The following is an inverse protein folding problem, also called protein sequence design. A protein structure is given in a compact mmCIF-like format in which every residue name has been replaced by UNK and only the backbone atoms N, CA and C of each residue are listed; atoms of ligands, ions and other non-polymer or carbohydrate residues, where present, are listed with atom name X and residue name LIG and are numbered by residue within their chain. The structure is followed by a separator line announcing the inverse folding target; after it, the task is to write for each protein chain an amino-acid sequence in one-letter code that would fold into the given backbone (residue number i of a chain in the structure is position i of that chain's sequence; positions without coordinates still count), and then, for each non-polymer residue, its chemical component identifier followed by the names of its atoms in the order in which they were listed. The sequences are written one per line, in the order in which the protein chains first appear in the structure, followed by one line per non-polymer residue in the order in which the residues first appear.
data_IF_980924780176
#
_entry.id   IF_980924780176
#
_cell.length_a   1.000
_cell.length_b   1.000
_cell.length_c   1.000
_cell.angle_alpha   90.00
_cell.angle_beta   90.00
_cell.angle_gamma   90.00
#
_symmetry.space_group_name_H-M   'P 1'
#
loop_
_entity.id
_entity.type
_entity.pdbx_description
1 polymer ?
#
# COMPACT_ATOMS: atom_id res chain seq x y z
N UNK A 1 5.86 30.96 -6.61
CA UNK A 1 6.07 30.14 -5.59
C UNK A 1 6.57 30.33 -4.46
N UNK A 2 6.02 29.95 -3.13
CA UNK A 2 6.74 30.18 -2.17
C UNK A 2 8.32 29.81 -1.76
N UNK A 3 9.08 30.03 -1.39
CA UNK A 3 10.53 28.92 -1.64
C UNK A 3 10.26 28.16 -0.28
N UNK A 4 10.72 26.72 -0.76
CA UNK A 4 10.57 25.75 0.83
C UNK A 4 11.75 26.07 1.17
N UNK A 5 11.21 25.72 2.89
CA UNK A 5 12.34 25.76 3.77
C UNK A 5 13.27 24.28 3.74
N UNK A 6 14.33 24.70 3.83
CA UNK A 6 15.57 24.01 3.99
C UNK A 6 16.20 23.81 5.72
N UNK A 7 16.08 23.04 6.26
CA UNK A 7 16.30 23.45 7.93
C UNK A 7 17.86 22.33 7.85
N UNK A 8 18.91 23.10 8.34
CA UNK A 8 20.03 22.17 8.62
C UNK A 8 20.57 22.26 10.03
N UNK A 9 20.66 21.04 10.77
CA UNK A 9 21.04 20.90 11.86
C UNK A 9 22.79 20.52 11.73
N UNK A 10 23.61 21.27 12.29
CA UNK A 10 24.61 21.18 11.72
C UNK A 10 26.01 21.85 13.12
N UNK A 11 26.53 21.14 13.57
CA UNK A 11 27.91 21.75 14.29
C UNK A 11 29.02 22.28 13.89
N UNK A 12 29.29 21.89 12.52
CA UNK A 12 30.81 22.39 11.83
C UNK A 12 30.39 23.53 10.83
N UNK A 13 31.25 24.13 11.47
CA UNK A 13 30.85 26.06 11.01
C UNK A 13 31.45 26.25 9.32
N UNK A 14 32.54 25.15 9.13
CA UNK A 14 32.99 25.61 7.74
C UNK A 14 32.03 24.50 6.74
N UNK A 15 31.35 23.49 7.20
CA UNK A 15 30.13 22.86 6.10
C UNK A 15 29.03 23.75 5.79
N UNK A 16 28.42 24.65 6.99
CA UNK A 16 28.01 25.22 6.85
C UNK A 16 27.65 26.34 6.17
N UNK A 17 28.52 27.09 6.37
CA UNK A 17 29.23 28.11 5.43
C UNK A 17 28.95 27.31 4.04
N UNK A 18 29.85 26.89 3.71
CA UNK A 18 30.21 26.01 2.05
C UNK A 18 28.82 25.65 1.97
N UNK A 19 27.81 25.10 2.54
CA UNK A 19 26.79 24.64 1.93
C UNK A 19 25.59 25.62 1.70
N UNK A 20 25.47 26.34 2.79
CA UNK A 20 24.73 27.59 2.71
C UNK A 20 24.82 28.34 1.44
N UNK A 21 26.36 29.26 1.10
CA UNK A 21 27.07 29.56 0.45
C UNK A 21 26.61 29.09 -1.06
N UNK A 22 26.57 27.62 -1.28
CA UNK A 22 26.09 27.10 -2.52
C UNK A 22 25.11 26.92 -2.63
N UNK A 23 24.10 26.69 -1.79
CA UNK A 23 22.58 26.86 -1.79
C UNK A 23 22.01 28.29 -2.52
N UNK A 24 22.51 29.40 -1.98
CA UNK A 24 22.49 30.84 -2.25
C UNK A 24 23.04 31.02 -3.51
N UNK A 25 24.11 30.52 -3.98
CA UNK A 25 25.02 30.98 -4.99
C UNK A 25 24.46 30.41 -5.93
N UNK A 26 24.05 29.09 -6.55
CA UNK A 26 23.07 28.28 -7.38
C UNK A 26 21.59 28.88 -7.58
N UNK A 27 21.38 27.98 -8.76
CA UNK A 27 19.92 28.17 -9.33
C UNK A 27 18.93 28.02 -8.12
N UNK A 28 19.10 27.03 -7.15
CA UNK A 28 18.39 26.37 -6.14
C UNK A 28 18.32 27.69 -5.15
N UNK A 29 18.66 28.81 -5.24
CA UNK A 29 18.37 30.07 -4.14
C UNK A 29 16.84 30.54 -4.42
N UNK A 30 16.50 30.50 -5.72
CA UNK A 30 14.49 30.61 -5.98
C UNK A 30 13.96 29.44 -5.21
N UNK A 31 14.59 28.49 -5.02
CA UNK A 31 13.90 27.20 -4.94
C UNK A 31 13.77 26.93 -3.38
N UNK A 32 14.90 27.13 -2.56
CA UNK A 32 14.98 26.64 -1.01
C UNK A 32 15.33 28.16 -0.24
N UNK A 33 14.70 28.34 0.62
CA UNK A 33 14.92 29.20 1.73
C UNK A 33 15.99 28.38 3.08
N UNK A 34 17.19 29.04 3.23
CA UNK A 34 17.52 27.72 4.04
C UNK A 34 17.70 28.24 5.84
N UNK A 35 17.53 27.66 7.05
CA UNK A 35 17.42 28.14 8.06
C UNK A 35 18.39 27.06 8.63
N UNK A 36 19.64 27.59 9.60
CA UNK A 36 20.59 26.25 10.19
C UNK A 36 20.64 26.92 11.69
N UNK A 37 20.76 25.57 12.38
CA UNK A 37 20.65 25.63 13.83
C UNK A 37 21.71 24.65 14.11
N UNK A 38 22.54 25.28 15.25
CA UNK A 38 23.89 24.93 15.46
C UNK A 38 23.62 23.98 16.96
N UNK A 39 22.36 24.45 17.39
CA UNK A 39 22.59 24.05 18.79
C UNK A 39 21.18 23.08 18.95
N UNK A 40 20.63 21.72 19.57
CA UNK A 40 20.03 21.11 19.60
C UNK A 40 18.72 21.91 19.80
N UNK A 41 19.06 22.16 21.38
CA UNK A 41 17.66 23.22 21.89
C UNK A 41 17.15 23.97 20.87
N UNK A 42 17.69 24.53 20.00
CA UNK A 42 16.90 25.64 19.16
C UNK A 42 16.41 24.98 18.20
N UNK A 43 17.01 23.75 17.33
CA UNK A 43 16.69 23.33 16.08
C UNK A 43 15.33 22.37 16.74
N UNK A 44 15.66 21.95 17.85
CA UNK A 44 14.03 21.27 18.34
C UNK A 44 12.99 21.92 18.59
N UNK A 45 13.17 23.18 19.12
CA UNK A 45 12.30 24.12 19.78
C UNK A 45 11.10 24.30 18.29
N UNK A 46 12.78 25.06 17.42
CA UNK A 46 11.85 24.97 16.02
C UNK A 46 11.29 23.93 15.35
N UNK A 47 11.56 22.83 15.15
CA UNK A 47 11.03 21.15 14.61
C UNK A 47 9.79 21.45 15.50
N UNK A 48 9.60 21.63 16.82
CA UNK A 48 8.07 21.14 17.74
C UNK A 48 7.23 22.31 17.69
N UNK A 49 7.56 23.34 17.15
CA UNK A 49 6.56 24.62 17.08
C UNK A 49 6.02 24.94 15.52
N UNK A 50 7.05 24.33 14.39
CA UNK A 50 6.77 24.39 12.73
C UNK A 50 5.49 23.65 12.60
N UNK A 51 4.55 24.05 12.05
CA UNK A 51 3.35 23.80 10.95
C UNK A 51 3.65 23.69 9.78
N UNK A 52 4.76 24.10 9.19
CA UNK A 52 5.14 24.29 7.73
C UNK A 52 5.78 22.96 7.87
N UNK A 53 5.86 22.19 6.22
CA UNK A 53 6.96 21.43 5.91
C UNK A 53 7.84 21.91 5.22
N UNK A 54 8.85 21.09 5.79
CA UNK A 54 10.01 21.57 5.34
C UNK A 54 11.09 20.29 5.08
N UNK A 55 12.77 20.63 4.65
CA UNK A 55 13.04 19.65 4.42
C UNK A 55 13.98 19.62 5.27
N UNK A 56 14.34 18.50 6.39
CA UNK A 56 15.26 18.39 7.72
C UNK A 56 16.46 17.74 7.25
N UNK A 57 17.96 18.15 7.23
CA UNK A 57 19.07 17.97 6.88
C UNK A 57 19.68 18.13 8.34
N UNK A 58 19.26 16.69 9.22
CA UNK A 58 20.28 16.51 10.77
C UNK A 58 21.45 15.78 10.46
N UNK A 59 22.99 16.28 10.82
CA UNK A 59 24.06 15.52 11.22
C UNK A 59 23.41 14.40 12.45
N UNK A 60 24.06 13.22 11.78
CA UNK A 60 24.24 11.75 12.81
C UNK A 60 24.36 12.61 14.46
N UNK A 61 25.09 13.43 14.93
CA UNK A 61 25.13 14.08 16.28
C UNK A 61 24.22 14.78 16.80
N UNK A 62 22.85 15.41 16.08
CA UNK A 62 21.90 15.53 16.79
C UNK A 62 21.48 14.32 16.93
N UNK A 63 21.27 13.01 16.35
CA UNK A 63 20.44 12.37 17.01
C UNK A 63 20.58 12.25 18.80
N UNK A 64 19.17 11.62 19.67
CA UNK A 64 17.98 11.36 19.26
C UNK A 64 17.14 12.66 18.91
N UNK A 65 16.09 12.22 17.80
CA UNK A 65 15.95 13.90 17.50
C UNK A 65 13.93 13.95 17.53
N UNK A 66 13.53 14.65 18.15
CA UNK A 66 12.17 15.14 18.72
C UNK A 66 11.35 14.09 17.54
N UNK A 67 9.98 13.57 17.84
CA UNK A 67 8.75 12.66 17.24
C UNK A 67 8.26 13.90 16.26
N UNK A 68 7.93 14.96 16.42
CA UNK A 68 7.68 15.25 15.28
C UNK A 68 8.68 16.08 14.16
N UNK A 69 9.79 15.74 13.78
CA UNK A 69 10.64 15.74 12.96
C UNK A 69 10.63 14.98 12.06
N UNK A 70 9.66 13.84 12.49
CA UNK A 70 9.41 12.37 11.78
C UNK A 70 7.92 12.70 11.07
N UNK A 71 7.26 13.00 11.83
CA UNK A 71 5.58 13.71 11.26
C UNK A 71 5.09 14.98 9.99
N UNK A 72 6.50 15.66 10.05
CA UNK A 72 6.20 17.04 9.54
C UNK A 72 7.59 17.37 7.98
N UNK A 73 8.14 16.56 8.08
CA UNK A 73 8.99 16.68 7.07
C UNK A 73 9.48 15.75 6.35
N UNK A 74 10.31 16.14 5.41
CA UNK A 74 11.32 15.05 4.34
C UNK A 74 12.48 15.13 5.21
N UNK A 75 13.03 13.92 6.11
CA UNK A 75 14.19 13.89 6.67
C UNK A 75 15.78 13.18 6.29
N UNK A 76 17.01 14.02 6.07
CA UNK A 76 17.93 13.08 5.63
C UNK A 76 19.12 13.34 6.69
N UNK A 77 19.66 12.19 6.99
CA UNK A 77 20.54 12.43 7.84
C UNK A 77 22.27 12.54 7.30
N UNK A 78 22.64 13.32 7.83
CA UNK A 78 24.31 13.91 7.22
C UNK A 78 25.56 12.94 8.48
N UNK A 79 26.12 12.40 7.04
CA UNK A 79 27.27 11.12 8.23
C UNK A 79 28.60 12.11 7.78
N UNK A 80 29.55 11.84 8.05
CA UNK A 80 30.85 12.05 7.71
C UNK A 80 31.32 10.74 7.40
N UNK A 81 30.64 9.81 7.33
CA UNK A 81 31.24 8.43 6.88
C UNK A 81 30.26 7.71 6.16
N UNK A 82 30.68 7.37 4.69
CA UNK A 82 29.54 6.38 3.77
C UNK A 82 29.59 5.52 4.55
N UNK A 83 27.94 5.22 5.10
CA UNK A 83 27.17 4.35 6.22
C UNK A 83 26.75 3.44 4.82
N UNK A 84 26.37 2.41 4.89
CA UNK A 84 26.18 1.33 4.11
C UNK A 84 24.09 2.03 3.88
N UNK A 85 23.63 2.46 2.87
CA UNK A 85 21.74 2.64 2.97
C UNK A 85 21.20 1.32 3.91
N UNK A 86 21.63 0.50 3.72
CA UNK A 86 20.77 -0.75 4.68
C UNK A 86 21.06 -0.86 5.89
N UNK A 87 21.99 -0.03 6.72
CA UNK A 87 21.71 0.29 8.10
C UNK A 87 20.72 0.76 9.23
N UNK A 88 20.42 2.04 8.47
CA UNK A 88 19.38 2.84 9.35
C UNK A 88 18.03 3.31 8.32
N UNK A 89 17.19 3.76 9.37
CA UNK A 89 16.18 3.86 8.83
C UNK A 89 14.90 5.31 8.29
N UNK A 90 16.06 5.74 8.05
CA UNK A 90 16.15 7.19 7.37
C UNK A 90 17.40 6.83 6.02
N UNK A 91 17.37 8.06 5.20
CA UNK A 91 18.54 8.35 3.99
C UNK A 91 19.54 8.79 4.79
N UNK A 92 20.39 8.63 4.57
CA UNK A 92 22.14 8.69 4.60
C UNK A 92 22.80 9.21 3.75
N UNK A 93 23.32 10.76 4.09
CA UNK A 93 24.13 11.17 2.76
C UNK A 93 25.58 11.65 3.74
N UNK A 94 26.50 10.79 2.67
CA UNK A 94 27.97 11.63 3.20
C UNK A 94 28.02 13.11 2.78
N UNK A 95 28.52 13.98 4.33
CA UNK A 95 28.79 15.62 3.82
C UNK A 95 29.75 15.30 2.76
N UNK A 96 31.12 14.78 3.10
CA UNK A 96 32.19 15.18 2.19
C UNK A 96 31.93 14.34 1.11
N UNK A 97 31.06 15.38 -0.09
CA UNK A 97 31.21 14.58 -1.54
C UNK A 97 30.76 16.54 -1.95
N UNK A 98 31.12 16.50 -3.55
CA UNK A 98 30.76 17.65 -4.23
C UNK A 98 29.45 18.33 -4.20
N UNK A 99 29.20 19.29 -3.64
CA UNK A 99 28.26 19.93 -2.93
C UNK A 99 26.75 19.79 -4.10
N UNK A 100 26.99 20.06 -5.28
CA UNK A 100 26.05 19.96 -6.27
C UNK A 100 25.35 18.13 -6.43
N UNK A 101 26.25 17.29 -6.47
CA UNK A 101 25.38 15.81 -5.97
C UNK A 101 25.38 15.91 -4.92
N UNK A 102 25.27 16.68 -3.52
CA UNK A 102 24.66 16.23 -2.00
C UNK A 102 23.48 17.40 -2.26
N UNK A 103 23.05 18.31 -2.82
CA UNK A 103 22.56 18.84 -3.09
C UNK A 103 21.09 18.21 -3.75
N UNK A 104 21.91 17.63 -4.83
CA UNK A 104 20.80 16.72 -6.32
C UNK A 104 20.52 15.20 -5.50
N UNK A 105 21.14 15.01 -4.42
CA UNK A 105 20.22 14.02 -3.67
C UNK A 105 19.12 14.40 -2.69
N UNK A 106 19.55 15.67 -2.27
CA UNK A 106 18.10 16.13 -1.47
C UNK A 106 17.71 16.46 -2.34
N UNK A 107 17.41 16.91 -3.24
CA UNK A 107 16.87 17.38 -4.50
C UNK A 107 15.77 15.57 -4.55
N UNK A 108 16.46 14.83 -4.83
CA UNK A 108 15.94 14.15 -5.66
C UNK A 108 14.77 13.07 -4.55
N UNK A 109 15.52 12.56 -3.21
CA UNK A 109 14.83 12.31 -2.02
C UNK A 109 13.47 13.02 -1.70
N UNK A 110 13.42 14.46 -2.06
CA UNK A 110 12.12 15.52 -1.21
C UNK A 110 11.75 15.35 -2.46
N UNK A 111 11.50 14.87 -3.75
CA UNK A 111 11.11 15.39 -4.98
C UNK A 111 10.27 13.64 -4.88
N UNK A 112 10.92 12.60 -4.33
CA UNK A 112 10.04 11.38 -4.31
C UNK A 112 9.71 11.38 -2.94
N UNK A 113 9.93 11.97 -2.09
CA UNK A 113 8.53 12.52 -0.34
C UNK A 113 7.41 13.30 -1.17
N UNK A 114 7.37 14.22 -2.02
CA UNK A 114 6.88 15.24 -2.37
C UNK A 114 5.72 14.25 -3.61
N UNK A 115 6.46 13.64 -4.13
CA UNK A 115 5.57 12.68 -5.22
C UNK A 115 4.52 12.44 -4.68
N UNK A 116 4.85 11.68 -3.25
CA UNK A 116 4.29 10.38 -2.08
C UNK A 116 2.90 11.27 -1.37
N UNK A 117 3.48 12.64 -1.42
CA UNK A 117 2.60 13.52 -0.09
C UNK A 117 1.72 14.62 -1.08
N UNK A 118 2.17 15.18 -2.57
CA UNK A 118 1.15 16.01 -3.61
C UNK A 118 0.31 14.71 -3.90
N UNK A 119 0.47 13.63 -3.88
CA UNK A 119 -0.41 12.67 -4.01
C UNK A 119 -1.67 12.11 -2.91
N UNK A 120 -0.91 12.74 -1.78
CA UNK A 120 -1.79 13.06 -0.33
C UNK A 120 -2.69 13.89 -0.73
N UNK A 121 -3.66 14.00 -1.75
CA UNK A 121 -4.61 15.37 -1.86
C UNK A 121 -5.60 14.77 -1.11
N UNK A 122 -5.88 14.55 0.54
CA UNK A 122 -7.12 14.59 1.58
C UNK A 122 -8.38 13.10 0.54
N UNK A 123 -7.81 12.34 -0.02
CA UNK A 123 -8.51 11.27 -0.88
C UNK A 123 -7.97 10.03 0.23
N UNK A 124 -9.14 9.57 0.74
CA UNK A 124 -9.34 8.54 1.61
C UNK A 124 -9.53 7.48 0.75
N UNK A 125 -8.34 6.56 1.17
CA UNK A 125 -7.96 5.18 0.70
C UNK A 125 -8.85 4.24 1.08
N UNK A 126 -9.12 3.39 -0.42
CA UNK A 126 -10.32 2.78 -0.15
C UNK A 126 -9.37 1.40 0.06
N UNK A 127 -9.95 0.62 0.58
CA UNK A 127 -9.77 -0.68 1.06
C UNK A 127 -10.39 -2.22 0.50
N UNK A 128 -10.38 -2.94 -0.65
CA UNK A 128 -10.72 -3.83 -1.49
C UNK A 128 -10.29 -4.88 -0.89
N UNK A 129 -11.04 -5.56 -0.40
CA UNK A 129 -11.11 -7.38 -0.44
C UNK A 129 -11.23 -8.40 -1.50
N UNK A 130 -10.97 -9.18 -2.24
CA UNK A 130 -11.41 -10.16 -2.90
C UNK A 130 -11.35 -11.56 -1.80
N UNK A 131 -12.52 -12.03 -1.15
CA UNK A 131 -12.95 -13.39 -0.86
C UNK A 131 -13.60 -14.29 -1.47
N UNK A 132 -13.74 -15.33 -0.67
CA UNK A 132 -14.70 -16.80 -1.05
C UNK A 132 -14.66 -17.81 -0.25
N UNK A 133 -15.11 -18.56 0.47
CA UNK A 133 -15.55 -19.74 1.26
C UNK A 133 -14.92 -20.71 0.34
N UNK A 134 -14.59 -20.73 -0.41
CA UNK A 134 -13.79 -22.25 -1.68
C UNK A 134 -12.66 -21.36 -2.54
N UNK A 135 -12.04 -22.57 -2.20
CA UNK A 135 -10.28 -22.40 -3.14
C UNK A 135 -11.05 -22.70 -4.82
N UNK A 136 -9.82 -21.86 -5.73
CA UNK A 136 -10.28 -22.06 -7.28
C UNK A 136 -11.37 -21.83 -7.61
N UNK A 137 -11.89 -20.68 -7.23
CA UNK A 137 -13.18 -19.83 -8.06
C UNK A 137 -12.54 -18.60 -8.43
N UNK A 138 -10.88 -17.97 -8.60
CA UNK A 138 -10.62 -17.30 -8.91
C UNK A 138 -10.46 -15.73 -8.32
N UNK A 139 -9.67 -16.25 -7.38
CA UNK A 139 -9.84 -15.09 -5.85
C UNK A 139 -8.82 -14.25 -6.79
N UNK A 140 -7.18 -14.80 -6.49
CA UNK A 140 -6.18 -13.75 -6.60
C UNK A 140 -6.29 -13.50 -8.14
N UNK A 141 -7.06 -14.09 -9.22
CA UNK A 141 -6.90 -13.82 -10.88
C UNK A 141 -7.92 -12.51 -10.20
N UNK A 142 -9.02 -12.60 -9.87
CA UNK A 142 -10.17 -11.56 -9.68
C UNK A 142 -9.61 -10.55 -9.10
N UNK A 143 -8.76 -10.68 -7.85
CA UNK A 143 -7.77 -9.29 -7.39
C UNK A 143 -6.73 -8.32 -8.23
N UNK A 144 -6.23 -9.21 -8.94
CA UNK A 144 -4.90 -8.80 -9.34
C UNK A 144 -5.79 -8.31 -10.70
N UNK A 145 -6.21 -8.60 -11.79
CA UNK A 145 -7.44 -8.11 -12.79
C UNK A 145 -7.70 -6.83 -12.13
N UNK A 146 -8.65 -6.93 -11.33
CA UNK A 146 -9.01 -5.39 -10.88
C UNK A 146 -8.30 -3.91 -10.41
N UNK A 147 -6.98 -4.70 -9.77
CA UNK A 147 -6.02 -3.76 -9.03
C UNK A 147 -5.25 -2.91 -10.69
N UNK A 148 -5.24 -4.01 -11.31
CA UNK A 148 -4.31 -3.32 -12.48
C UNK A 148 -5.74 -2.63 -13.28
N UNK A 149 -6.64 -2.79 -13.45
CA UNK A 149 -7.83 -1.86 -14.12
C UNK A 149 -8.11 -0.51 -13.20
N UNK A 150 -7.93 -0.28 -12.38
CA UNK A 150 -7.46 0.50 -11.29
C UNK A 150 -6.57 1.30 -11.59
N UNK A 151 -5.16 0.57 -11.78
CA UNK A 151 -4.22 1.21 -12.28
C UNK A 151 -4.14 2.07 -13.46
N UNK A 152 -4.92 1.13 -14.12
CA UNK A 152 -4.73 1.96 -15.84
C UNK A 152 -5.65 2.96 -15.99
N UNK A 153 -6.54 2.99 -14.87
CA UNK A 153 -7.47 4.15 -14.62
C UNK A 153 -6.73 5.25 -13.90
N UNK A 154 -5.67 5.05 -14.24
CA UNK A 154 -4.70 6.34 -12.84
C UNK A 154 -4.73 5.89 -11.56
N UNK A 155 -5.48 5.24 -11.03
CA UNK A 155 -4.81 5.04 -9.73
C UNK A 155 -3.76 4.11 -9.18
N UNK A 156 -3.47 4.89 -7.64
CA UNK A 156 -2.09 4.06 -6.92
C UNK A 156 -2.97 3.36 -6.05
N UNK A 157 -2.43 1.89 -6.56
CA UNK A 157 -2.99 0.25 -6.14
C UNK A 157 -1.62 0.02 -5.59
N UNK A 158 -1.90 -0.13 -4.26
CA UNK A 158 -1.47 -1.30 -3.83
C UNK A 158 -1.74 -2.75 -3.39
N UNK A 159 -0.99 -3.69 -3.63
CA UNK A 159 -1.62 -4.87 -4.08
C UNK A 159 -0.83 -5.75 -2.79
N UNK A 160 -1.61 -6.48 -1.62
CA UNK A 160 -1.25 -7.40 -0.85
C UNK A 160 -2.18 -8.71 -0.65
N UNK A 161 -1.35 -9.76 -1.17
CA UNK A 161 -1.74 -10.97 -1.11
C UNK A 161 -2.18 -11.98 0.68
N UNK A 162 -2.31 -11.59 1.15
CA UNK A 162 -3.17 -12.86 2.87
C UNK A 162 -3.31 -14.29 1.99
N UNK A 163 -2.93 -14.93 1.09
CA UNK A 163 -2.96 -16.33 0.87
C UNK A 163 -1.51 -16.89 1.69
N UNK A 164 -2.08 -18.63 2.32
CA UNK A 164 -0.82 -19.18 2.73
C UNK A 164 0.18 -19.57 1.57
N UNK A 165 -0.44 -19.60 0.32
CA UNK A 165 0.39 -20.16 -0.67
C UNK A 165 0.04 -19.43 -1.63
N UNK A 166 0.82 -18.25 -1.91
CA UNK A 166 0.62 -17.27 -3.24
C UNK A 166 0.92 -18.09 -3.90
N UNK A 167 0.45 -17.88 -5.50
CA UNK A 167 0.54 -18.68 -7.25
C UNK A 167 2.12 -17.30 -7.29
N UNK A 168 2.77 -18.01 -7.40
CA UNK A 168 4.22 -17.23 -8.11
C UNK A 168 3.92 -16.77 -9.69
N UNK A 169 3.21 -17.96 -10.21
CA UNK A 169 2.91 -17.67 -11.82
C UNK A 169 2.50 -16.07 -12.29
N UNK A 170 2.43 -15.19 -11.75
CA UNK A 170 1.75 -13.85 -11.58
C UNK A 170 2.82 -12.86 -11.24
N UNK A 171 3.40 -13.12 -10.30
CA UNK A 171 4.63 -12.62 -9.65
C UNK A 171 5.73 -12.27 -10.43
N UNK A 172 6.66 -11.25 -10.73
CA UNK A 172 7.36 -10.85 -11.23
C UNK A 172 8.53 -11.58 -10.99
N UNK A 173 9.65 -12.52 -11.53
CA UNK A 173 10.50 -13.09 -11.23
C UNK A 173 11.57 -12.22 -10.36
N UNK A 174 12.03 -12.53 -8.73
CA UNK A 174 12.46 -11.49 -8.26
C UNK A 174 13.75 -11.55 -8.83
N UNK A 175 14.68 -10.06 -9.28
CA UNK A 175 15.76 -10.34 -9.32
C UNK A 175 16.92 -11.02 -8.38
N UNK A 176 16.94 -10.97 -7.34
CA UNK A 176 17.50 -11.12 -5.80
C UNK A 176 17.03 -12.49 -5.52
N UNK A 177 17.26 -13.56 -4.85
CA UNK A 177 16.89 -15.27 -4.31
C UNK A 177 16.25 -14.58 -3.31
N UNK A 178 16.83 -13.52 -2.24
CA UNK A 178 16.96 -12.89 -0.66
C UNK A 178 16.04 -11.65 -0.63
N UNK A 179 14.98 -11.18 -1.45
CA UNK A 179 13.88 -10.57 -1.21
C UNK A 179 12.78 -10.82 -0.86
N UNK A 180 12.65 -11.68 0.55
CA UNK A 180 11.39 -11.84 1.13
C UNK A 180 11.19 -10.50 2.03
N UNK A 181 10.62 -9.33 1.25
CA UNK A 181 10.40 -8.11 2.09
C UNK A 181 8.75 -8.21 2.55
N UNK A 182 7.66 -9.12 2.15
CA UNK A 182 6.87 -9.08 3.15
C UNK A 182 7.38 -9.78 3.94
N UNK A 183 8.19 -10.54 4.84
CA UNK A 183 8.69 -10.96 5.69
C UNK A 183 9.14 -10.06 6.70
N UNK A 184 10.15 -9.53 5.82
CA UNK A 184 10.57 -8.13 7.01
C UNK A 184 9.78 -6.46 7.34
N UNK A 185 8.38 -6.67 6.38
CA UNK A 185 7.09 -5.98 6.48
C UNK A 185 6.57 -6.62 7.68
N UNK A 186 6.40 -7.41 8.35
CA UNK A 186 5.91 -8.19 9.15
C UNK A 186 7.02 -8.31 10.94
N UNK A 187 7.81 -8.35 10.69
CA UNK A 187 9.06 -7.74 11.51
C UNK A 187 8.96 -6.59 12.19
N UNK A 188 9.09 -5.83 10.61
CA UNK A 188 8.89 -4.39 11.27
C UNK A 188 7.77 -3.53 12.01
N UNK A 189 6.44 -4.44 11.84
CA UNK A 189 5.38 -4.20 12.30
C UNK A 189 5.14 -5.07 13.65
N UNK A 190 5.97 -5.75 13.85
CA UNK A 190 6.36 -6.55 15.49
C UNK A 190 7.24 -5.50 16.35
N UNK A 191 7.77 -4.64 15.78
CA UNK A 191 8.80 -3.65 16.09
C UNK A 191 8.61 -2.46 16.65
N UNK A 192 7.73 -1.45 15.25
CA UNK A 192 7.36 -0.30 15.66
C UNK A 192 6.63 0.09 14.22
N UNK A 193 5.45 0.09 14.41
CA UNK A 193 4.15 0.51 13.33
C UNK A 193 4.84 1.84 12.63
N UNK A 194 5.98 2.53 13.23
CA UNK A 194 5.91 3.68 12.69
C UNK A 194 7.35 3.68 11.43
N UNK A 195 8.03 2.35 11.97
CA UNK A 195 9.05 2.33 11.36
C UNK A 195 8.66 1.20 9.87
N UNK A 196 7.27 0.34 10.43
CA UNK A 196 7.03 -0.40 9.25
C UNK A 196 6.25 0.50 8.31
N UNK A 197 5.78 1.52 8.56
CA UNK A 197 5.42 3.09 7.63
C UNK A 197 6.07 3.12 7.05
N UNK A 198 7.42 3.70 7.33
CA UNK A 198 8.47 4.82 6.60
C UNK A 198 9.38 3.65 5.64
N UNK A 199 9.13 2.24 5.87
CA UNK A 199 9.71 0.75 5.19
C UNK A 199 8.63 0.43 3.91
N UNK A 200 7.58 1.18 4.25
CA UNK A 200 6.54 0.62 2.43
C UNK A 200 7.03 1.30 1.34
N UNK A 201 7.58 2.06 0.79
CA UNK A 201 8.34 3.05 0.28
C UNK A 201 9.91 2.14 -0.47
N UNK A 202 10.65 1.42 0.63
CA UNK A 202 11.77 1.03 0.11
C UNK A 202 11.39 -0.58 -0.34
N UNK A 203 10.41 -1.02 0.25
CA UNK A 203 10.67 -2.45 -0.13
C UNK A 203 9.45 -2.71 -0.94
N UNK A 204 8.40 -1.49 -1.70
CA UNK A 204 7.43 -1.48 -2.56
C UNK A 204 8.44 -2.12 -4.15
N UNK A 205 7.87 -2.84 -4.69
CA UNK A 205 7.97 -3.07 -6.46
C UNK A 205 6.93 -2.92 -6.84
N UNK A 206 6.86 -1.74 -8.38
CA UNK A 206 6.14 -1.40 -9.55
C UNK A 206 6.00 -3.20 -9.76
N UNK A 207 4.79 -3.73 -10.15
CA UNK A 207 4.80 -4.52 -10.93
C UNK A 207 4.52 -4.00 -12.32
N UNK A 208 5.55 -4.21 -13.55
CA UNK A 208 5.94 -3.73 -14.54
C UNK A 208 4.93 -4.21 -15.58
N UNK A 209 4.10 -5.09 -15.67
CA UNK A 209 2.93 -5.33 -16.37
C UNK A 209 1.40 -4.76 -16.07
N UNK A 210 1.42 -5.40 -14.55
CA UNK A 210 0.11 -4.87 -13.72
C UNK A 210 -0.43 -3.87 -12.98
N UNK A 211 0.95 -2.91 -13.77
CA UNK A 211 0.96 -1.47 -12.83
C UNK A 211 0.70 -1.42 -11.55
N UNK A 212 0.35 -2.07 -10.75
CA UNK A 212 0.09 -2.10 -9.42
C UNK A 212 1.48 -2.23 -8.07
N UNK A 213 1.56 -1.13 -7.11
CA UNK A 213 2.93 -1.68 -6.14
C UNK A 213 2.27 -2.73 -5.33
N UNK A 214 3.61 -3.52 -4.90
CA UNK A 214 3.82 -4.92 -4.06
C UNK A 214 4.65 -4.92 -3.21
N UNK A 215 4.83 -5.82 -2.51
CA UNK A 215 5.77 -6.16 -1.97
C UNK A 215 6.12 -7.83 -2.64
N UNK A 216 7.33 -7.04 -3.11
CA UNK A 216 7.67 -9.02 -3.44
C UNK A 216 8.50 -9.63 -2.58
N UNK A 217 8.63 -11.25 -3.13
CA UNK A 217 8.56 -12.40 -2.08
C UNK A 217 7.54 -13.41 -1.81
N UNK A 218 7.54 -14.91 -1.71
CA UNK A 218 6.37 -15.69 -1.64
C UNK A 218 7.10 -15.80 0.45
N UNK A 219 5.56 -15.09 0.77
CA UNK A 219 5.56 -15.33 2.03
C UNK A 219 5.55 -17.16 2.67
N UNK A 220 6.63 -17.11 3.67
CA UNK A 220 6.74 -18.58 4.22
C UNK A 220 5.34 -19.07 5.03
N UNK A 221 5.08 -20.23 4.61
CA UNK A 221 3.48 -20.83 4.89
C UNK A 221 3.57 -21.12 6.09
N UNK A 222 4.52 -20.75 7.23
CA UNK A 222 4.75 -20.98 8.35
C UNK A 222 4.71 -19.51 9.34
N UNK A 223 4.97 -18.65 8.48
CA UNK A 223 4.84 -17.08 8.82
C UNK A 223 3.87 -16.93 8.43
N UNK A 224 3.01 -17.01 7.33
CA UNK A 224 1.52 -16.71 7.30
C UNK A 224 0.83 -17.28 8.48
N UNK A 225 0.28 -19.12 8.64
CA UNK A 225 -0.05 -19.48 9.63
C UNK A 225 0.29 -18.86 11.52
N UNK A 226 1.06 -18.43 11.80
CA UNK A 226 1.60 -17.77 12.76
C UNK A 226 0.95 -15.84 12.70
N UNK A 227 0.92 -15.55 11.69
CA UNK A 227 0.16 -13.83 11.21
C UNK A 227 -1.26 -13.63 12.83
N UNK A 228 -1.30 -12.75 13.11
CA UNK A 228 -2.38 -12.00 14.34
C UNK A 228 -3.24 -10.98 13.36
N UNK A 229 -4.06 -10.88 14.13
CA UNK A 229 -5.02 -9.68 13.77
C UNK A 229 -4.07 -8.49 14.11
N UNK A 230 -3.03 -8.30 15.48
CA UNK A 230 -2.80 -7.13 15.18
C UNK A 230 -1.04 -6.96 13.96
N UNK A 231 -0.83 -8.23 13.64
CA UNK A 231 -0.13 -8.09 12.35
C UNK A 231 -0.76 -7.61 11.15
N UNK A 232 -1.83 -8.17 10.98
CA UNK A 232 -2.66 -7.97 9.35
C UNK A 232 -3.10 -6.30 9.76
N UNK A 233 -3.40 -6.34 10.91
CA UNK A 233 -4.05 -4.58 10.82
C UNK A 233 -2.82 -3.36 10.85
N UNK A 234 -1.59 -3.97 11.26
CA UNK A 234 -0.46 -3.09 11.37
C UNK A 234 0.34 -2.56 10.50
N UNK A 235 0.00 -3.62 9.37
CA UNK A 235 0.49 -3.58 8.02
C UNK A 235 -0.26 -3.21 6.79
N UNK A 236 -2.09 -3.50 7.16
CA UNK A 236 -2.95 -2.46 6.24
C UNK A 236 -2.53 -1.37 6.35
N UNK A 237 -2.65 -0.78 7.90
CA UNK A 237 -2.50 0.37 8.12
C UNK A 237 -0.95 0.86 7.64
N UNK A 238 0.29 0.40 7.53
CA UNK A 238 1.13 0.90 7.26
C UNK A 238 1.06 1.40 5.94
N UNK A 239 0.62 0.71 4.93
CA UNK A 239 0.43 1.00 3.21
C UNK A 239 -0.49 2.26 3.52
N UNK A 240 -1.99 1.94 4.57
CA UNK A 240 -2.48 3.20 4.10
C UNK A 240 -1.88 4.58 4.60
N UNK A 241 -1.33 4.84 5.96
CA UNK A 241 -0.38 5.83 6.89
C UNK A 241 0.62 6.39 5.56
N UNK A 242 1.30 5.77 4.65
CA UNK A 242 1.84 6.57 3.58
C UNK A 242 1.08 7.36 2.57
N UNK A 243 -0.46 6.95 2.65
CA UNK A 243 -1.05 7.82 1.74
C UNK A 243 -0.56 7.83 0.30
N UNK A 244 0.25 7.42 0.06
CA UNK A 244 0.82 6.94 -1.66
C UNK A 244 -0.35 6.39 -1.92
N UNK A 245 -1.51 6.00 -1.71
CA UNK A 245 -2.11 5.12 -2.63
C UNK A 245 -3.93 5.18 -2.45
N UNK A 246 -4.36 5.49 -3.56
CA UNK A 246 -5.82 5.47 -3.82
C UNK A 246 -6.70 4.42 -3.57
N UNK A 247 -5.87 2.59 -3.41
CA UNK A 247 -6.84 1.93 -3.29
C UNK A 247 -5.57 0.86 -2.81
N UNK A 248 -6.12 0.30 -2.12
CA UNK A 248 -5.41 -1.34 -1.07
C UNK A 248 -6.29 -2.70 -1.82
N UNK A 249 -5.67 -3.81 -2.24
CA UNK A 249 -6.25 -4.25 -2.85
C UNK A 249 -6.01 -5.78 -2.05
N UNK A 250 -6.36 -6.24 -1.13
CA UNK A 250 -6.19 -7.52 -0.62
C UNK A 250 -6.52 -8.83 -1.19
N UNK A 251 -6.30 -9.58 -1.53
CA UNK A 251 -6.61 -10.95 -2.24
C UNK A 251 -6.27 -12.35 -0.75
N UNK A 252 -7.17 -12.62 -0.51
CA UNK A 252 -7.93 -13.47 0.61
C UNK A 252 -8.00 -15.29 0.47
N UNK A 253 -6.94 -15.21 1.48
CA UNK A 253 -7.40 -17.21 0.96
C UNK A 253 -9.13 -17.40 1.68
N UNK A 254 -9.49 -18.96 1.42
CA UNK A 254 -10.74 -18.99 1.85
C UNK A 254 -11.16 -19.37 3.26
N UNK A 255 -10.42 -19.31 4.01
CA UNK A 255 -10.24 -19.57 5.91
C UNK A 255 -10.59 -18.46 6.50
N UNK A 256 -11.07 -18.57 7.78
CA UNK A 256 -10.87 -17.57 8.73
C UNK A 256 -9.86 -17.59 9.97
N UNK A 257 -8.48 -17.49 9.31
CA UNK A 257 -7.37 -16.88 9.98
C UNK A 257 -8.19 -15.72 10.59
N UNK A 258 -7.29 -15.44 11.64
CA UNK A 258 -7.11 -14.35 12.10
C UNK A 258 -6.50 -13.25 11.22
N UNK A 259 -6.15 -13.95 10.41
CA UNK A 259 -5.67 -12.56 8.96
C UNK A 259 -6.68 -11.71 8.22
N UNK A 260 -7.34 -13.13 7.89
CA UNK A 260 -8.66 -12.85 7.12
C UNK A 260 -10.06 -12.08 7.46
N UNK A 261 -9.73 -12.74 8.68
CA UNK A 261 -11.37 -11.57 9.49
C UNK A 261 -10.82 -10.75 9.79
N UNK A 262 -9.61 -10.34 10.00
CA UNK A 262 -9.20 -8.76 10.20
C UNK A 262 -8.69 -8.34 8.61
N UNK A 263 -8.50 -8.61 8.11
CA UNK A 263 -8.47 -8.05 6.41
C UNK A 263 -9.69 -7.48 6.12
N UNK A 264 -11.04 -8.12 6.51
CA UNK A 264 -12.03 -8.47 5.95
C UNK A 264 -12.67 -7.11 6.70
N UNK A 265 -12.40 -7.55 8.19
CA UNK A 265 -13.24 -6.16 8.71
C UNK A 265 -12.56 -4.80 8.56
N UNK A 266 -11.60 -4.63 7.57
CA UNK A 266 -10.89 -3.34 7.65
C UNK A 266 -11.07 -3.05 6.26
N UNK A 267 -11.93 -3.98 5.31
CA UNK A 267 -12.05 -3.45 3.87
C UNK A 267 -12.81 -2.33 4.00
N UNK A 268 -13.42 -1.30 3.04
CA UNK A 268 -14.58 -0.88 2.91
C UNK A 268 -15.31 -1.48 1.84
N UNK A 269 -14.86 -2.29 0.77
CA UNK A 269 -15.46 -3.15 0.63
C UNK A 269 -15.01 -4.33 -0.28
N UNK A 270 -15.61 -5.58 0.12
CA UNK A 270 -15.29 -7.00 -0.08
C UNK A 270 -16.45 -7.67 -1.09
N UNK A 271 -15.45 -8.31 -2.44
CA UNK A 271 -15.83 -9.01 -3.18
C UNK A 271 -16.20 -10.33 -2.71
N UNK A 272 -17.05 -10.95 -2.44
CA UNK A 272 -17.37 -12.34 -2.28
C UNK A 272 -17.90 -13.44 -3.43
N UNK A 273 -16.37 -13.58 -3.84
CA UNK A 273 -16.60 -14.64 -4.93
C UNK A 273 -17.60 -16.17 -4.77
N UNK A 274 -18.57 -16.35 -5.49
CA UNK A 274 -18.94 -17.60 -5.74
C UNK A 274 -18.74 -18.54 -7.14
N UNK A 275 -19.22 -19.33 -7.21
CA UNK A 275 -19.01 -20.67 -8.75
C UNK A 275 -20.98 -20.76 -8.61
N UNK A 276 -21.42 -20.79 -9.51
CA UNK A 276 -22.23 -21.68 -9.66
C UNK A 276 -22.45 -23.62 -9.89
N UNK A 277 -22.13 -24.02 -8.86
CA UNK A 277 -21.70 -25.36 -8.39
C UNK A 277 -22.20 -25.49 -7.15
N UNK A 278 -23.12 -26.88 -7.18
CA UNK A 278 -24.30 -26.83 -5.97
C UNK A 278 -22.93 -27.42 -4.93
N UNK A 279 -22.05 -27.81 -4.43
CA UNK A 279 -20.79 -27.98 -3.54
C UNK A 279 -20.15 -26.64 -3.25
N UNK A 280 -20.00 -25.71 -3.56
CA UNK A 280 -19.77 -24.41 -4.20
C UNK A 280 -20.88 -23.71 -2.86
N UNK A 281 -21.54 -23.59 -3.43
CA UNK A 281 -22.84 -22.74 -2.97
C UNK A 281 -23.18 -23.54 -1.57
N UNK A 282 -23.21 -24.66 -1.14
CA UNK A 282 -23.60 -25.31 0.25
C UNK A 282 -22.93 -25.03 0.99
N UNK A 283 -21.04 -25.03 0.86
CA UNK A 283 -19.77 -24.34 1.20
C UNK A 283 -19.75 -22.89 1.72
N UNK A 284 -20.38 -22.04 0.39
CA UNK A 284 -20.55 -20.76 1.23
C UNK A 284 -21.42 -20.45 1.65
N UNK A 285 -22.88 -21.18 2.01
CA UNK A 285 -23.64 -21.03 2.79
C UNK A 285 -23.46 -21.12 4.47
N UNK A 286 -22.34 -22.53 4.44
CA UNK A 286 -21.73 -22.77 5.61
C UNK A 286 -21.04 -21.83 5.95
N UNK A 287 -20.28 -21.39 5.41
CA UNK A 287 -19.34 -20.10 6.11
C UNK A 287 -20.15 -18.58 6.31
N UNK A 288 -21.32 -18.54 5.04
CA UNK A 288 -21.90 -17.67 5.97
C UNK A 288 -22.94 -17.60 7.46
N UNK A 289 -23.06 -18.49 7.85
CA UNK A 289 -23.56 -18.92 8.87
C UNK A 289 -22.55 -18.92 9.78
N UNK A 290 -21.12 -19.89 9.65
CA UNK A 290 -20.06 -19.07 11.11
C UNK A 290 -20.02 -17.45 10.99
N UNK A 291 -19.82 -16.71 9.75
CA UNK A 291 -19.68 -15.43 9.77
C UNK A 291 -20.87 -14.47 10.67
N UNK A 292 -22.13 -15.40 10.30
CA UNK A 292 -23.07 -14.71 11.29
C UNK A 292 -23.17 -15.09 12.20
N UNK A 293 -22.84 -15.73 12.84
CA UNK A 293 -23.11 -16.76 14.14
C UNK A 293 -22.53 -15.54 15.34
N UNK A 294 -21.21 -14.44 14.86
CA UNK A 294 -20.15 -13.64 15.61
C UNK A 294 -21.06 -12.18 15.30
N UNK A 295 -21.52 -11.84 16.56
CA UNK A 295 -22.10 -10.26 16.26
C UNK A 295 -21.02 -9.09 15.75
N UNK A 296 -19.40 -9.79 15.97
CA UNK A 296 -19.48 -8.14 15.45
C UNK A 296 -18.60 -8.06 13.96
N UNK A 297 -19.13 -9.84 13.37
CA UNK A 297 -19.16 -9.18 12.38
C UNK A 297 -20.35 -9.36 10.96
N UNK A 298 -21.58 -9.06 11.76
CA UNK A 298 -23.01 -8.35 10.87
C UNK A 298 -22.53 -7.29 10.01
N UNK A 299 -21.77 -6.19 10.87
CA UNK A 299 -21.29 -4.67 9.86
C UNK A 299 -20.57 -5.45 8.57
N UNK A 300 -19.62 -6.78 8.93
CA UNK A 300 -18.61 -7.22 7.50
C UNK A 300 -19.37 -7.51 6.64
N UNK A 301 -21.21 -8.26 6.85
CA UNK A 301 -21.94 -8.42 5.93
C UNK A 301 -22.18 -7.28 4.28
N UNK A 302 -22.73 -6.31 5.17
CA UNK A 302 -22.96 -5.20 4.72
C UNK A 302 -22.31 -4.58 3.48
N UNK A 303 -21.24 -4.77 3.73
CA UNK A 303 -20.09 -4.60 2.55
C UNK A 303 -19.60 -5.27 1.68
N UNK A 304 -20.42 -6.58 1.54
CA UNK A 304 -20.09 -8.10 0.75
C UNK A 304 -21.03 -7.87 -0.34
N UNK A 305 -20.44 -7.70 -1.49
CA UNK A 305 -21.09 -7.94 -2.59
C UNK A 305 -20.90 -9.25 -3.21
N UNK A 306 -21.81 -10.26 -3.33
CA UNK A 306 -21.64 -11.92 -3.89
C UNK A 306 -22.06 -11.47 -5.24
N UNK A 307 -21.12 -12.40 -5.64
CA UNK A 307 -20.43 -12.40 -6.87
C UNK A 307 -20.10 -13.68 -7.85
N UNK A 308 -20.76 -13.89 -8.71
CA UNK A 308 -20.90 -15.02 -9.68
C UNK A 308 -19.57 -15.07 -10.12
N UNK A 309 -18.67 -15.76 -9.89
CA UNK A 309 -17.36 -15.78 -10.93
C UNK A 309 -17.78 -16.81 -11.99
N UNK A 310 -17.29 -17.17 -13.37
CA UNK A 310 -16.90 -17.75 -14.39
C UNK A 310 -18.30 -18.64 -14.39
N UNK A 311 -19.18 -17.16 -15.06
CA UNK A 311 -20.37 -17.41 -14.97
C UNK A 311 -20.37 -17.48 -17.03
N UNK A 312 -20.98 -18.39 -17.51
CA UNK A 312 -21.13 -18.77 -19.14
C UNK A 312 -22.57 -18.25 -19.50
N UNK A 313 -23.38 -16.86 -18.84
CA UNK A 313 -24.66 -16.43 -19.52
C UNK A 313 -25.36 -17.20 -19.17
N UNK A 314 -25.91 -18.12 -18.13
CA UNK A 314 -27.14 -18.51 -17.54
C UNK A 314 -26.94 -19.63 -16.06
N UNK A 315 -27.81 -19.20 -15.07
CA UNK A 315 -27.38 -20.13 -14.07
C UNK A 315 -28.13 -21.22 -13.86
N UNK A 316 -27.61 -22.56 -13.93
CA UNK A 316 -27.41 -23.75 -13.63
C UNK A 316 -28.57 -23.90 -12.46
N UNK A 317 -28.16 -23.31 -11.04
CA UNK A 317 -29.05 -23.20 -9.95
C UNK A 317 -30.27 -22.20 -9.75
N UNK A 318 -31.36 -22.00 -9.24
CA UNK A 318 -31.96 -21.30 -9.14
C UNK A 318 -32.10 -20.41 -8.30
N UNK A 319 -32.52 -19.05 -8.52
CA UNK A 319 -32.24 -17.70 -7.54
C UNK A 319 -32.34 -17.82 -5.64
N UNK A 320 -33.40 -18.49 -5.79
CA UNK A 320 -33.49 -18.88 -4.55
C UNK A 320 -32.85 -19.80 -3.87
N UNK A 321 -31.89 -20.60 -4.42
CA UNK A 321 -30.81 -21.48 -4.16
C UNK A 321 -29.96 -20.92 -4.03
N UNK A 322 -29.78 -19.19 -4.09
CA UNK A 322 -28.45 -18.94 -3.63
C UNK A 322 -28.66 -18.24 -2.03
N UNK A 323 -26.79 -18.45 -1.70
CA UNK A 323 -26.61 -17.62 0.22
C UNK A 323 -27.29 -16.74 0.29
N UNK A 324 -26.73 -15.72 -0.52
CA UNK A 324 -26.68 -14.28 -0.77
C UNK A 324 -27.36 -13.77 -2.11
N UNK A 325 -27.70 -12.86 -2.19
CA UNK A 325 -28.18 -11.68 -3.60
C UNK A 325 -27.50 -11.72 -4.16
N UNK A 326 -27.06 -11.78 -5.60
CA UNK A 326 -25.83 -11.80 -6.55
C UNK A 326 -26.33 -9.95 -6.63
N UNK A 327 -25.36 -9.46 -6.40
CA UNK A 327 -24.39 -8.22 -6.84
C UNK A 327 -24.08 -8.11 -8.17
N UNK A 328 -23.46 -9.33 -8.91
CA UNK A 328 -23.06 -9.03 -10.45
C UNK A 328 -22.49 -10.59 -10.82
N UNK A 329 -22.02 -10.56 -11.87
CA UNK A 329 -21.24 -12.00 -12.76
C UNK A 329 -19.99 -11.35 -13.46
N UNK A 330 -18.97 -12.21 -13.79
CA UNK A 330 -17.99 -12.29 -14.04
C UNK A 330 -17.60 -13.07 -15.07
N UNK A 331 -17.36 -12.71 -16.29
CA UNK A 331 -17.27 -14.12 -17.09
C UNK A 331 -16.13 -14.94 -17.06
N UNK A 332 -16.27 -16.14 -17.10
CA UNK A 332 -15.96 -17.66 -17.59
C UNK A 332 -14.82 -17.03 -18.75
N UNK A 333 -12.72 -16.76 -18.12
CA UNK A 333 -12.33 -17.04 -19.29
C UNK A 333 -11.24 -17.91 -19.36
N UNK A 334 -11.79 -18.85 -20.64
CA UNK A 334 -11.11 -20.59 -20.81
C UNK A 334 -9.52 -20.20 -20.65
N UNK A 335 -8.71 -18.90 -21.87
CA UNK A 335 -7.50 -18.85 -21.82
C UNK A 335 -6.47 -18.89 -20.51
N UNK A 336 -7.15 -18.03 -19.74
CA UNK A 336 -6.53 -18.02 -18.31
C UNK A 336 -6.19 -19.55 -17.20
N UNK A 337 -6.54 -20.90 -18.17
CA UNK A 337 -6.26 -21.89 -17.43
C UNK A 337 -4.59 -22.19 -18.02
N UNK A 338 -4.11 -21.60 -19.11
CA UNK A 338 -3.05 -22.25 -19.98
C UNK A 338 -1.86 -20.87 -20.03
N UNK A 339 -2.26 -20.25 -19.72
CA UNK A 339 -1.41 -19.08 -19.72
C UNK A 339 -0.05 -19.16 -19.54
N UNK A 340 0.93 -18.82 -20.22
CA UNK A 340 2.17 -19.13 -20.34
C UNK A 340 3.36 -17.78 -19.68
N UNK A 341 2.38 -17.02 -19.68
CA UNK A 341 3.26 -15.69 -19.23
C UNK A 341 2.21 -14.57 -18.56
N UNK A 342 2.25 -13.65 -17.93
CA UNK A 342 1.39 -12.75 -17.41
C UNK A 342 0.76 -11.60 -18.55
N UNK A 343 1.54 -11.52 -19.38
CA UNK A 343 1.33 -10.68 -20.56
C UNK A 343 0.07 -11.23 -21.35
N UNK A 344 0.26 -12.74 -21.02
CA UNK A 344 -0.96 -13.11 -21.93
C UNK A 344 -3.02 -12.85 -20.94
N UNK A 345 -2.41 -12.34 -19.74
CA UNK A 345 -3.86 -12.21 -19.36
C UNK A 345 -3.92 -10.41 -19.91
N UNK A 346 -3.09 -9.74 -20.51
CA UNK A 346 -3.55 -8.42 -20.48
C UNK A 346 -5.12 -8.37 -21.58
N UNK A 347 -5.56 -9.34 -21.76
CA UNK A 347 -6.51 -9.50 -22.48
C UNK A 347 -7.59 -8.54 -22.19
N UNK A 348 -8.05 -7.26 -22.22
CA UNK A 348 -8.93 -6.11 -22.12
C UNK A 348 -9.87 -6.79 -22.64
N UNK A 349 -10.59 -7.82 -22.17
CA UNK A 349 -11.96 -8.54 -22.85
C UNK A 349 -13.43 -8.15 -22.05
N UNK A 350 -14.54 -9.05 -21.93
CA UNK A 350 -15.56 -9.33 -21.53
C UNK A 350 -15.28 -8.89 -19.76
N UNK A 351 -13.95 -9.62 -19.19
CA UNK A 351 -14.26 -9.67 -17.87
C UNK A 351 -13.75 -8.34 -16.96
N UNK A 352 -12.57 -7.39 -17.75
CA UNK A 352 -12.27 -5.79 -17.55
C UNK A 352 -13.64 -5.31 -17.63
N UNK A 353 -14.45 -5.06 -18.16
CA UNK A 353 -15.59 -4.38 -18.65
C UNK A 353 -16.82 -4.81 -17.39
N UNK A 354 -16.99 -6.51 -17.45
CA UNK A 354 -17.88 -6.73 -16.20
C UNK A 354 -17.01 -6.39 -14.50
N UNK A 355 -15.92 -5.80 -14.49
CA UNK A 355 -15.40 -5.75 -13.34
C UNK A 355 -15.47 -4.52 -13.17
N UNK A 356 -15.44 -3.53 -14.05
CA UNK A 356 -15.52 -1.70 -14.29
C UNK A 356 -16.87 -1.69 -13.40
N UNK A 357 -18.16 -2.33 -14.19
CA UNK A 357 -19.65 -2.31 -14.26
C UNK A 357 -19.64 -2.15 -12.99
N UNK A 358 -19.33 -3.30 -12.17
CA UNK A 358 -19.37 -3.83 -10.52
C UNK A 358 -19.05 -2.60 -9.86
N UNK A 359 -17.97 -1.77 -9.94
CA UNK A 359 -17.15 -1.29 -8.78
C UNK A 359 -18.09 0.40 -9.50
N UNK A 360 -18.74 1.14 -10.43
CA UNK A 360 -19.40 2.05 -11.05
C UNK A 360 -21.08 1.76 -10.13
N UNK A 361 -21.49 0.25 -9.99
CA UNK A 361 -22.61 0.40 -8.83
C UNK A 361 -22.05 0.44 -7.47
N UNK A 362 -21.55 -0.15 -6.86
CA UNK A 362 -20.33 -0.17 -5.70
C UNK A 362 -20.46 1.66 -4.98
N UNK A 363 -19.98 2.32 -6.28
CA UNK A 363 -19.52 3.52 -5.64
C UNK A 363 -20.55 4.51 -5.89
N UNK A 364 -21.86 4.17 -6.75
CA UNK A 364 -22.99 5.33 -6.80
C UNK A 364 -24.06 4.48 -5.81
N UNK A 365 -23.65 3.73 -5.04
CA UNK A 365 -24.67 3.37 -4.17
C UNK A 365 -24.05 4.17 -2.75
N UNK A 366 -22.82 4.08 -2.69
CA UNK A 366 -22.29 4.80 -1.50
C UNK A 366 -22.45 6.69 -1.31
N UNK A 367 -22.53 6.90 -2.81
CA UNK A 367 -22.63 8.40 -2.98
C UNK A 367 -24.60 8.78 -2.60
N UNK A 368 -24.96 7.65 -3.06
CA UNK A 368 -26.88 7.93 -2.79
C UNK A 368 -27.15 8.00 -1.25
N UNK A 369 -26.76 6.96 -0.34
CA UNK A 369 -26.62 7.07 1.30
C UNK A 369 -25.87 8.29 1.60
N UNK A 370 -24.96 8.26 1.53
CA UNK A 370 -24.33 10.33 1.80
C UNK A 370 -25.06 11.38 1.20
N UNK A 371 -26.38 11.34 0.42
CA UNK A 371 -27.02 12.02 0.18
C UNK A 371 -28.48 11.83 1.23
N UNK A 372 -28.59 11.12 1.79
CA UNK A 372 -30.38 10.82 2.29
C UNK A 372 -30.17 11.05 3.78
N UNK A 373 -28.59 11.43 4.35
CA UNK A 373 -28.69 11.70 5.91
C UNK A 373 -27.46 13.31 5.87
N UNK A 374 -28.25 14.16 5.05
CA UNK A 374 -27.76 15.60 4.74
C UNK A 374 -28.85 16.39 5.42
#
# INVERSE_FOLDING_TARGET
MSKMQLVLLEQDAYFIDMFSTYVRSSEQAERFAMTVFTSKEQGFEFINRSRETYILLAHESFMPLPERAFQHGCLIILSETPVSIDMLEYPVLCKFQPLNQLLSHVVSHFNEYTSSRMLTGNRKSEVIAVYSAVGGCGKTLTAAHLARELAYQGKRVFYLSFEQLPSAAWMEPSAAADENYFSRMLYYGKTDARVQTAKVELYKRRHGIMGFDYFPGVSEPTEMDEMTAEDTNSLIQAVLATGGYDTVMLDLESSLHPRVTTALRLSDHVLWLAVDDRIHLDKTRMRLKQMTAVSQDQEMIHKMQFIINKYSGSMSNAADSLPLPVSGFLPYIPEWKTFSSVESLQVRGEFSESLAALFRISVSAAEADNLVVG
#
